data_IF_183987030130
#
_entry.id   IF_183987030130
#
_cell.length_a   1.000
_cell.length_b   1.000
_cell.length_c   1.000
_cell.angle_alpha   90.00
_cell.angle_beta   90.00
_cell.angle_gamma   90.00
#
_symmetry.space_group_name_H-M   'P 1'
#
loop_
_entity.id
_entity.type
_entity.pdbx_description
1 polymer ?
#
# COMPACT_ATOMS: atom_id res chain seq x y z
N UNK A 1 8.53 -14.42 -7.26
CA UNK A 1 8.32 -15.68 -8.10
C UNK A 1 8.69 -16.77 -7.38
N UNK A 2 8.83 -17.87 -8.07
CA UNK A 2 9.73 -18.70 -7.62
C UNK A 2 10.80 -18.60 -7.05
N UNK A 3 11.98 -18.23 -7.41
CA UNK A 3 12.97 -17.45 -7.12
C UNK A 3 13.52 -17.42 -6.09
N UNK A 4 12.58 -16.04 -5.81
CA UNK A 4 12.64 -15.26 -4.23
C UNK A 4 11.94 -16.67 -3.19
N UNK A 5 11.27 -17.60 -3.69
CA UNK A 5 10.64 -18.07 -3.09
C UNK A 5 11.56 -19.66 -2.38
N UNK A 6 12.15 -19.77 -3.14
CA UNK A 6 13.54 -20.82 -3.19
C UNK A 6 14.40 -19.97 -2.36
N UNK A 7 14.89 -19.14 -2.53
CA UNK A 7 15.96 -18.34 -1.75
C UNK A 7 15.49 -17.81 -0.28
N UNK A 8 14.12 -17.58 0.07
CA UNK A 8 13.13 -17.23 1.37
C UNK A 8 13.41 -18.76 1.85
N UNK A 9 13.16 -19.76 1.26
CA UNK A 9 13.22 -20.87 1.83
C UNK A 9 14.81 -21.74 2.13
N UNK A 10 15.79 -21.44 1.38
CA UNK A 10 17.44 -21.64 1.85
C UNK A 10 17.19 -21.01 2.71
N UNK A 11 17.04 -19.52 3.17
CA UNK A 11 17.39 -18.86 4.02
C UNK A 11 17.33 -19.28 5.23
N UNK A 12 15.98 -19.37 5.62
CA UNK A 12 15.02 -20.09 6.57
C UNK A 12 15.57 -21.28 6.98
N UNK A 13 16.08 -22.23 6.15
CA UNK A 13 16.16 -23.59 6.63
C UNK A 13 17.91 -23.14 7.64
N UNK A 14 18.54 -22.40 6.48
CA UNK A 14 20.31 -22.03 6.66
C UNK A 14 19.73 -21.57 8.59
N UNK A 15 19.11 -20.84 8.87
CA UNK A 15 18.56 -20.22 10.26
C UNK A 15 18.49 -21.14 11.16
N UNK A 16 17.90 -22.76 11.03
CA UNK A 16 17.10 -22.92 11.26
C UNK A 16 15.49 -22.50 12.18
N UNK A 17 14.84 -21.88 11.13
CA UNK A 17 13.71 -21.10 11.73
C UNK A 17 12.95 -21.98 10.33
N UNK A 18 11.31 -21.35 10.51
CA UNK A 18 10.05 -21.48 9.60
C UNK A 18 9.39 -20.04 9.77
N UNK A 19 9.73 -19.22 8.21
CA UNK A 19 8.97 -18.03 7.97
C UNK A 19 7.48 -18.20 7.34
N UNK A 20 6.62 -17.53 7.86
CA UNK A 20 5.48 -17.52 7.18
C UNK A 20 5.44 -16.70 5.87
N UNK A 21 4.58 -17.08 4.85
CA UNK A 21 4.75 -16.52 3.42
C UNK A 21 3.38 -15.79 3.28
N UNK A 22 3.41 -14.98 2.43
CA UNK A 22 1.76 -14.43 2.03
C UNK A 22 2.30 -14.61 0.56
N UNK A 23 1.17 -14.62 -0.44
CA UNK A 23 1.28 -15.08 -1.71
C UNK A 23 0.77 -13.57 -1.88
N UNK A 24 1.60 -12.70 -2.91
CA UNK A 24 1.23 -11.72 -3.57
C UNK A 24 0.35 -10.86 -4.35
N UNK A 25 -0.82 -10.71 -4.72
CA UNK A 25 -1.83 -10.93 -5.63
C UNK A 25 -2.11 -9.63 -6.45
N UNK A 26 -1.89 -9.11 -7.66
CA UNK A 26 -2.04 -7.83 -8.48
C UNK A 26 -3.44 -7.73 -8.42
N UNK A 27 -4.11 -6.98 -8.00
CA UNK A 27 -5.63 -6.34 -8.04
C UNK A 27 -5.56 -5.23 -8.82
N UNK A 28 -4.84 -4.48 -9.38
CA UNK A 28 -5.03 -3.65 -10.77
C UNK A 28 -4.11 -2.40 -10.29
N UNK A 29 -3.24 -2.57 -9.67
CA UNK A 29 -2.16 -1.74 -9.34
C UNK A 29 -0.90 -1.77 -10.31
N UNK A 30 -0.80 -2.99 -10.52
CA UNK A 30 0.70 -3.65 -11.52
C UNK A 30 1.64 -2.93 -11.12
N UNK A 31 1.85 -3.37 -10.27
CA UNK A 31 3.48 -2.92 -9.69
C UNK A 31 3.80 -4.02 -9.13
N UNK A 32 3.49 -4.82 -8.59
CA UNK A 32 3.53 -6.46 -7.53
C UNK A 32 2.82 -7.58 -7.84
N UNK A 33 3.25 -8.82 -7.53
CA UNK A 33 2.10 -9.94 -7.58
C UNK A 33 1.64 -10.91 -8.63
N UNK A 34 1.01 -11.65 -8.09
CA UNK A 34 0.82 -12.44 -9.22
C UNK A 34 -0.17 -11.87 -10.13
N UNK A 35 -0.17 -12.44 -11.73
CA UNK A 35 -1.28 -11.48 -12.17
C UNK A 35 -2.98 -12.27 -12.37
N UNK A 36 -2.90 -13.15 -11.74
CA UNK A 36 -4.04 -13.76 -12.14
C UNK A 36 -4.48 -14.89 -10.80
N UNK A 37 -5.61 -14.87 -10.04
CA UNK A 37 -5.88 -16.10 -9.37
C UNK A 37 -5.04 -17.32 -9.28
N UNK A 38 -5.24 -17.63 -10.52
CA UNK A 38 -4.47 -18.82 -10.93
C UNK A 38 -3.34 -18.84 -10.97
N UNK A 39 -2.37 -17.57 -11.16
CA UNK A 39 -1.25 -17.78 -11.08
C UNK A 39 -0.42 -17.35 -9.70
N UNK A 40 -1.42 -17.10 -8.38
CA UNK A 40 -1.03 -16.79 -7.25
C UNK A 40 -1.55 -18.72 -6.73
N UNK A 41 -2.03 -19.60 -7.20
CA UNK A 41 -2.13 -20.77 -6.57
C UNK A 41 -0.97 -21.18 -7.12
N UNK A 42 -0.15 -21.08 -7.99
CA UNK A 42 0.85 -22.03 -8.50
C UNK A 42 2.15 -21.46 -7.53
N UNK A 43 1.83 -19.97 -7.21
CA UNK A 43 3.15 -19.46 -5.96
C UNK A 43 2.03 -20.30 -4.58
N UNK A 44 1.64 -20.36 -4.38
CA UNK A 44 1.25 -20.89 -3.07
C UNK A 44 1.24 -22.41 -3.23
N UNK A 45 1.22 -23.20 -4.45
CA UNK A 45 1.71 -24.57 -4.06
C UNK A 45 3.12 -24.74 -4.15
N UNK A 46 3.84 -23.42 -4.33
CA UNK A 46 5.36 -23.94 -4.46
C UNK A 46 5.74 -23.53 -2.83
N UNK A 47 5.67 -22.62 -2.33
CA UNK A 47 5.49 -22.52 -0.72
C UNK A 47 5.06 -23.34 -0.04
N UNK A 48 4.10 -23.88 -0.34
CA UNK A 48 3.48 -24.95 0.48
C UNK A 48 4.33 -26.55 0.39
N UNK A 49 5.13 -26.51 -0.71
CA UNK A 49 5.78 -28.24 -0.76
C UNK A 49 7.06 -27.50 -0.20
N UNK A 50 7.59 -26.48 0.35
CA UNK A 50 8.75 -26.10 1.13
C UNK A 50 8.66 -26.25 2.73
N UNK A 51 9.25 -27.50 3.57
CA UNK A 51 8.89 -27.81 4.57
C UNK A 51 9.35 -26.07 5.75
N UNK A 52 10.56 -25.34 5.03
CA UNK A 52 10.95 -24.06 5.68
C UNK A 52 10.18 -22.94 5.87
N UNK A 53 9.10 -22.95 4.64
CA UNK A 53 8.16 -22.31 4.61
C UNK A 53 6.81 -22.57 5.40
N UNK A 54 5.92 -21.60 5.66
CA UNK A 54 4.44 -21.75 6.03
C UNK A 54 3.39 -20.75 5.33
N UNK A 55 2.84 -21.18 4.76
CA UNK A 55 1.85 -20.41 3.99
C UNK A 55 0.62 -20.17 4.09
N UNK A 56 0.68 -18.87 4.52
CA UNK A 56 -0.23 -17.76 5.51
C UNK A 56 -1.24 -17.50 5.18
N UNK A 57 -1.41 -17.00 4.00
CA UNK A 57 -2.31 -16.56 2.81
C UNK A 57 -2.00 -15.74 1.95
N UNK A 58 -3.08 -14.54 1.67
CA UNK A 58 -2.80 -13.61 0.62
C UNK A 58 -2.57 -12.12 0.60
N UNK A 59 -1.75 -12.01 0.07
CA UNK A 59 -1.18 -9.91 0.07
C UNK A 59 -2.06 -9.56 -0.65
N UNK A 60 -2.21 -8.16 -0.66
CA UNK A 60 -2.85 -6.94 -1.97
C UNK A 60 -2.28 -5.86 -1.47
N UNK A 61 -2.62 -4.89 -2.25
CA UNK A 61 -2.04 -3.51 -2.17
C UNK A 61 -2.79 -2.36 -3.54
N UNK A 62 -4.07 -1.91 -2.39
CA UNK A 62 -4.89 -1.29 -3.54
C UNK A 62 -4.47 0.34 -3.98
N UNK A 63 -3.13 0.66 -3.88
CA UNK A 63 -2.54 1.52 -4.73
C UNK A 63 -2.98 2.49 -5.37
N UNK A 64 -3.82 2.11 -6.48
CA UNK A 64 -4.36 2.76 -7.33
C UNK A 64 -5.54 3.54 -6.83
N UNK A 65 -5.93 3.06 -6.34
CA UNK A 65 -7.53 3.68 -5.45
C UNK A 65 -7.44 4.93 -4.58
N UNK A 66 -7.82 5.62 -5.17
CA UNK A 66 -7.47 7.31 -4.67
C UNK A 66 -8.72 7.97 -4.99
N UNK A 67 -10.06 7.04 -5.14
CA UNK A 67 -11.11 8.17 -5.54
C UNK A 67 -11.64 8.84 -4.02
N UNK A 68 -12.82 9.36 -3.66
CA UNK A 68 -13.14 9.76 -3.06
C UNK A 68 -14.15 8.76 -1.88
N UNK A 69 -14.24 8.66 -0.78
CA UNK A 69 -14.58 7.74 0.24
C UNK A 69 -16.13 6.78 -0.56
N UNK A 70 -16.52 7.90 -0.82
CA UNK A 70 -17.92 7.50 -1.08
C UNK A 70 -18.08 6.71 -2.67
N UNK A 71 -17.19 7.16 -3.44
CA UNK A 71 -17.09 6.72 -4.81
C UNK A 71 -15.87 4.96 -4.57
N UNK A 72 -15.58 4.61 -3.66
CA UNK A 72 -14.71 3.52 -3.49
C UNK A 72 -15.46 2.10 -4.11
N UNK A 73 -17.10 1.80 -3.52
CA UNK A 73 -17.47 0.84 -3.15
C UNK A 73 -17.31 -0.51 -4.47
N UNK A 74 -17.37 0.60 -5.67
CA UNK A 74 -17.42 -0.66 -7.20
C UNK A 74 -16.24 -1.06 -6.97
N UNK A 75 -14.94 -0.26 -7.01
CA UNK A 75 -13.41 -0.97 -7.02
C UNK A 75 -13.24 -1.79 -6.17
N UNK A 76 -13.55 -1.56 -4.94
CA UNK A 76 -13.78 -2.55 -3.63
C UNK A 76 -14.11 -3.76 -4.03
N UNK A 77 -16.02 -3.95 -4.28
CA UNK A 77 -16.24 -4.95 -4.46
C UNK A 77 -15.94 -5.94 -5.99
N UNK A 78 -15.05 -5.20 -6.99
CA UNK A 78 -14.28 -5.65 -7.97
C UNK A 78 -13.24 -6.34 -7.27
N UNK A 79 -12.14 -5.70 -6.18
CA UNK A 79 -10.97 -6.47 -5.67
C UNK A 79 -11.58 -7.64 -4.33
N UNK A 80 -12.45 -6.99 -3.82
CA UNK A 80 -12.86 -8.81 -3.05
C UNK A 80 -13.71 -10.03 -3.90
N UNK A 81 -14.06 -9.17 -5.18
CA UNK A 81 -14.54 -10.25 -6.00
C UNK A 81 -13.45 -11.62 -6.44
N UNK A 82 -11.92 -10.43 -7.09
CA UNK A 82 -10.97 -11.56 -7.31
C UNK A 82 -10.09 -11.78 -6.34
N UNK A 83 -10.07 -11.16 -5.00
CA UNK A 83 -9.72 -12.27 -3.97
C UNK A 83 -10.24 -13.67 -3.50
N UNK A 84 -11.70 -13.00 -3.43
CA UNK A 84 -12.55 -14.55 -3.22
C UNK A 84 -12.58 -15.78 -4.50
N UNK A 85 -12.36 -15.03 -5.69
CA UNK A 85 -11.42 -16.22 -6.74
C UNK A 85 -10.59 -16.76 -6.82
N UNK A 86 -9.31 -16.07 -5.69
CA UNK A 86 -8.56 -16.93 -5.90
C UNK A 86 -8.46 -17.74 -4.06
N UNK A 87 -8.84 -17.02 -3.37
CA UNK A 87 -9.11 -17.84 -2.15
C UNK A 87 -9.76 -19.24 -2.30
N UNK A 88 -10.99 -19.32 -3.41
CA UNK A 88 -11.42 -20.64 -3.82
C UNK A 88 -10.73 -21.48 -5.14
N UNK A 89 -9.94 -21.22 -5.68
CA UNK A 89 -9.22 -21.77 -5.95
C UNK A 89 -8.44 -22.46 -5.01
N UNK A 90 -7.58 -21.67 -4.19
CA UNK A 90 -6.75 -22.44 -3.53
C UNK A 90 -7.90 -23.51 -2.47
N UNK A 91 -8.94 -23.31 -1.67
CA UNK A 91 -9.33 -23.96 -1.04
C UNK A 91 -9.67 -25.13 -1.94
N UNK A 92 -10.07 -25.34 -3.21
CA UNK A 92 -10.48 -26.21 -4.39
C UNK A 92 -8.93 -27.37 -4.37
N UNK A 93 -7.96 -26.36 -4.23
CA UNK A 93 -6.83 -27.37 -4.17
C UNK A 93 -6.13 -27.77 -2.93
N UNK A 94 -6.87 -27.74 -2.02
CA UNK A 94 -6.31 -28.18 -0.69
C UNK A 94 -5.38 -27.31 0.04
N UNK A 95 -5.23 -26.21 0.02
CA UNK A 95 -4.75 -24.82 0.29
C UNK A 95 -5.61 -23.94 1.07
N UNK A 96 -5.34 -22.85 1.97
CA UNK A 96 -6.37 -22.13 3.00
C UNK A 96 -5.12 -20.84 2.97
N UNK A 97 -6.02 -19.86 2.41
CA UNK A 97 -5.43 -18.38 2.62
C UNK A 97 -6.25 -17.68 4.26
N UNK A 98 -5.51 -17.89 5.25
CA UNK A 98 -6.03 -17.82 6.51
C UNK A 98 -5.48 -16.25 6.77
N UNK A 99 -4.94 -15.64 6.27
CA UNK A 99 -4.32 -14.58 6.06
C UNK A 99 -4.90 -14.05 4.77
N UNK A 100 -5.73 -12.85 4.81
CA UNK A 100 -5.97 -11.84 3.69
C UNK A 100 -5.50 -10.10 4.03
N UNK A 101 -4.26 -10.10 3.70
CA UNK A 101 -3.38 -8.56 4.10
C UNK A 101 -3.29 -7.67 3.03
N UNK A 102 -4.18 -7.03 3.51
CA UNK A 102 -4.11 -5.70 2.33
C UNK A 102 -4.31 -4.14 2.41
N UNK A 103 -5.09 -3.35 1.88
CA UNK A 103 -5.30 -2.39 2.12
C UNK A 103 -4.71 -0.64 2.17
N UNK A 104 -4.93 0.32 2.45
CA UNK A 104 -4.06 1.85 2.10
C UNK A 104 -4.69 2.39 2.77
N UNK A 105 -4.17 3.85 3.26
CA UNK A 105 -4.65 4.78 4.17
C UNK A 105 -5.99 5.55 3.27
N UNK A 106 -6.32 5.59 1.72
CA UNK A 106 -7.02 5.94 0.98
C UNK A 106 -8.19 5.07 1.25
N UNK A 107 -8.21 3.62 1.26
CA UNK A 107 -9.24 2.61 1.68
C UNK A 107 -9.40 1.92 2.77
N UNK A 108 -8.73 2.93 3.93
CA UNK A 108 -9.03 2.21 5.41
C UNK A 108 -10.34 2.71 5.68
N UNK A 109 -11.29 3.54 5.65
CA UNK A 109 -12.52 3.66 5.85
C UNK A 109 -13.53 2.94 5.46
N UNK A 110 -13.36 2.27 3.93
CA UNK A 110 -14.02 1.48 3.53
C UNK A 110 -13.45 0.62 3.52
N UNK A 111 -12.64 -0.43 4.58
CA UNK A 111 -11.80 -1.92 4.32
C UNK A 111 -12.95 -2.50 4.30
N UNK A 112 -13.95 -2.41 5.12
CA UNK A 112 -15.25 -3.58 5.75
C UNK A 112 -15.82 -3.86 4.05
N UNK A 113 -15.82 -2.73 3.59
CA UNK A 113 -16.36 -3.13 2.09
C UNK A 113 -15.82 -4.67 1.26
N UNK A 114 -14.37 -4.95 1.45
CA UNK A 114 -13.28 -5.80 1.02
C UNK A 114 -13.38 -7.07 2.16
N UNK A 115 -14.52 -7.92 2.02
CA UNK A 115 -15.00 -9.05 2.57
C UNK A 115 -14.52 -9.98 2.79
N UNK A 116 -13.15 -10.39 2.18
CA UNK A 116 -12.02 -11.41 2.05
C UNK A 116 -11.38 -10.97 3.12
N UNK A 117 -10.90 -9.54 3.23
CA UNK A 117 -10.08 -9.09 3.92
C UNK A 117 -10.14 -9.38 5.22
N UNK A 118 -8.46 -9.85 5.85
CA UNK A 118 -8.92 -10.41 7.56
C UNK A 118 -7.99 -9.26 8.29
N UNK A 119 -6.93 -8.57 7.65
CA UNK A 119 -6.45 -7.22 8.25
C UNK A 119 -6.08 -6.22 7.56
N UNK A 120 -5.74 -5.01 7.61
CA UNK A 120 -5.45 -3.56 6.93
C UNK A 120 -4.07 -3.43 7.38
N UNK A 121 -3.28 -2.40 6.38
CA UNK A 121 -2.15 -2.21 6.51
C UNK A 121 -2.03 -0.65 6.15
N UNK A 122 -2.62 0.21 6.35
CA UNK A 122 -2.54 1.80 6.34
C UNK A 122 -1.35 1.85 6.81
N UNK A 123 -0.09 2.85 6.26
CA UNK A 123 0.86 3.65 6.74
C UNK A 123 0.67 4.87 7.32
N UNK A 124 0.08 5.56 6.45
CA UNK A 124 0.76 7.35 5.79
C UNK A 124 -0.74 7.87 7.18
N UNK A 125 -1.74 7.37 7.02
CA UNK A 125 -2.61 7.91 8.25
C UNK A 125 -2.19 8.03 9.37
N UNK A 126 -0.88 7.68 9.93
CA UNK A 126 0.03 8.10 11.44
C UNK A 126 -0.09 9.53 11.41
N UNK A 127 0.80 9.93 10.26
CA UNK A 127 1.59 11.20 10.19
C UNK A 127 0.79 12.11 8.92
N UNK A 128 0.17 11.63 8.45
CA UNK A 128 -0.54 12.06 7.40
C UNK A 128 0.25 12.50 6.53
N UNK A 129 -0.09 13.15 5.33
CA UNK A 129 1.18 14.13 4.33
C UNK A 129 0.01 15.21 3.24
N UNK A 130 0.87 15.88 2.83
CA UNK A 130 -0.21 16.93 1.51
C UNK A 130 -0.64 15.99 0.50
N UNK A 131 -0.50 14.54 0.27
CA UNK A 131 -1.11 13.87 -0.74
C UNK A 131 -2.67 13.26 -0.09
N UNK A 132 -2.68 12.95 1.25
CA UNK A 132 -4.09 12.53 1.76
C UNK A 132 -4.89 13.40 2.15
N UNK A 133 -4.32 14.88 2.18
CA UNK A 133 -4.98 16.15 2.81
C UNK A 133 -5.83 16.60 1.68
N UNK A 134 -4.96 16.73 0.66
CA UNK A 134 -5.47 17.47 -0.45
C UNK A 134 -6.54 16.04 -1.42
N UNK A 135 -6.24 15.11 -0.97
CA UNK A 135 -6.65 13.96 -1.70
C UNK A 135 -8.31 13.83 -0.69
N UNK A 136 -8.44 14.86 0.38
CA UNK A 136 -9.70 14.70 1.04
C UNK A 136 -9.94 13.64 2.18
N UNK A 137 -8.83 12.65 2.20
CA UNK A 137 -8.96 11.60 3.95
C UNK A 137 -8.47 12.66 4.71
N UNK A 138 -7.89 13.17 5.09
CA UNK A 138 -7.57 14.07 6.43
C UNK A 138 -7.41 15.35 6.18
N UNK A 139 -7.78 16.14 7.05
CA UNK A 139 -7.55 18.13 6.81
C UNK A 139 -5.67 17.87 6.93
N UNK A 140 -5.92 19.44 7.17
CA UNK A 140 -4.56 20.08 6.68
C UNK A 140 -3.79 20.02 8.47
N UNK A 141 -4.47 19.79 9.53
CA UNK A 141 -4.40 19.48 10.64
C UNK A 141 -4.02 18.41 11.41
N UNK A 142 -4.17 17.22 10.85
CA UNK A 142 -3.98 16.31 10.68
C UNK A 142 -2.58 15.29 10.38
N UNK A 143 -2.06 16.76 9.60
CA UNK A 143 -0.56 16.88 9.07
C UNK A 143 0.53 16.79 10.17
N UNK A 144 1.11 15.86 10.57
CA UNK A 144 1.47 15.66 11.94
C UNK A 144 3.01 16.72 11.75
N UNK A 145 3.61 16.28 10.38
CA UNK A 145 5.17 16.94 10.36
C UNK A 145 4.95 18.51 9.79
N UNK A 146 5.67 19.61 10.20
CA UNK A 146 6.01 20.82 9.72
C UNK A 146 7.07 21.27 9.94
N UNK A 147 7.90 21.86 8.73
CA UNK A 147 9.00 22.15 8.70
C UNK A 147 8.55 23.62 8.81
N UNK A 148 9.62 24.09 10.24
CA UNK A 148 9.95 25.89 10.33
C UNK A 148 11.19 26.13 9.50
N UNK A 149 10.80 27.53 8.66
CA UNK A 149 12.22 28.14 8.04
C UNK A 149 11.91 29.72 8.05
N UNK A 150 13.23 29.92 7.67
CA UNK A 150 13.26 31.40 7.85
C UNK A 150 13.09 32.18 6.70
N UNK A 151 12.47 33.40 6.01
CA UNK A 151 12.66 33.93 4.83
C UNK A 151 13.79 34.72 5.18
N UNK A 152 14.70 34.53 4.29
CA UNK A 152 16.32 34.93 4.10
C UNK A 152 16.13 36.50 3.30
N UNK A 153 14.87 35.90 1.71
CA UNK A 153 14.64 37.39 1.00
C UNK A 153 13.36 37.59 0.19
N UNK A 154 13.05 38.85 0.08
CA UNK A 154 12.12 39.43 -0.24
C UNK A 154 12.13 40.38 -1.49
N UNK A 155 13.62 40.48 -2.09
CA UNK A 155 13.97 41.30 -3.08
C UNK A 155 13.44 41.25 -4.34
N UNK A 156 12.61 39.77 -4.62
CA UNK A 156 12.18 39.30 -6.34
C UNK A 156 11.00 40.04 -5.55
N UNK A 157 9.90 40.69 -6.43
CA UNK A 157 8.48 40.91 -6.06
C UNK A 157 7.96 39.61 -6.43
N UNK A 158 7.13 40.01 -5.76
CA UNK A 158 6.03 38.41 -5.42
C UNK A 158 6.71 36.80 -5.57
N UNK A 159 7.76 36.99 -4.71
CA UNK A 159 8.49 35.88 -3.99
C UNK A 159 9.12 35.81 -3.01
N UNK A 160 9.10 34.81 -2.31
CA UNK A 160 9.69 34.55 -0.76
C UNK A 160 10.92 33.76 -0.60
N UNK A 161 12.29 33.83 -0.49
CA UNK A 161 13.10 33.08 -0.54
C UNK A 161 13.52 32.87 0.94
N UNK A 162 13.55 31.34 0.92
CA UNK A 162 13.18 30.47 2.57
C UNK A 162 14.93 30.04 2.27
N UNK A 163 15.05 29.34 3.76
CA UNK A 163 16.38 28.55 3.99
C UNK A 163 16.10 26.53 3.72
N UNK A 164 15.02 26.82 3.31
CA UNK A 164 14.12 25.29 3.10
C UNK A 164 14.68 25.00 1.72
N UNK A 165 14.78 24.11 1.65
CA UNK A 165 14.65 23.87 0.11
C UNK A 165 15.11 22.17 -0.45
N UNK A 166 15.35 21.47 -1.13
CA UNK A 166 15.61 19.96 -2.13
C UNK A 166 16.05 19.48 -0.88
N UNK A 167 16.94 19.59 0.00
CA UNK A 167 17.22 18.78 1.12
C UNK A 167 16.75 18.66 2.53
N UNK A 168 15.72 19.87 2.27
CA UNK A 168 14.57 20.13 3.90
C UNK A 168 13.12 19.32 3.63
N UNK A 169 12.72 19.67 2.33
CA UNK A 169 11.39 19.22 1.52
C UNK A 169 11.58 18.10 0.62
N UNK A 170 10.72 17.04 0.64
CA UNK A 170 10.96 15.99 -0.14
C UNK A 170 10.81 16.67 -1.63
N UNK A 171 11.26 16.18 -2.53
CA UNK A 171 11.05 15.97 -4.12
C UNK A 171 10.02 15.32 -4.91
N UNK A 172 9.10 15.25 -3.94
CA UNK A 172 7.99 13.76 -4.35
C UNK A 172 6.82 15.15 -4.70
N UNK A 173 6.00 14.96 -5.72
CA UNK A 173 4.76 16.23 -5.58
C UNK A 173 3.64 15.62 -5.46
N UNK A 174 2.27 16.18 -5.07
CA UNK A 174 0.96 15.79 -4.78
C UNK A 174 0.52 14.79 -6.47
N UNK A 175 0.15 13.95 -6.29
CA UNK A 175 -0.29 13.00 -7.33
C UNK A 175 -1.22 13.25 -8.42
N UNK A 176 -2.27 13.85 -7.21
CA UNK A 176 -3.31 14.59 -8.25
C UNK A 176 -3.34 16.40 -8.68
N UNK A 177 -2.27 17.12 -8.56
CA UNK A 177 -1.84 18.34 -8.41
C UNK A 177 -0.28 18.46 -8.30
N UNK A 178 -0.22 18.33 -9.29
CA UNK A 178 1.47 18.51 -9.44
C UNK A 178 1.78 19.71 -9.37
N UNK A 179 0.88 20.74 -10.08
CA UNK A 179 1.77 22.10 -9.88
C UNK A 179 1.40 22.83 -8.75
N UNK A 180 0.86 22.33 -7.23
CA UNK A 180 1.01 22.23 -6.54
C UNK A 180 2.17 22.97 -5.62
N UNK A 181 3.01 22.56 -5.74
CA UNK A 181 4.12 22.38 -5.03
C UNK A 181 4.35 21.76 -3.81
N UNK A 182 5.52 21.91 -3.55
CA UNK A 182 6.11 20.37 -2.50
C UNK A 182 5.77 21.20 -0.93
N UNK A 183 4.58 21.81 -0.70
CA UNK A 183 4.12 22.59 0.60
C UNK A 183 2.92 22.99 0.31
N UNK A 184 2.86 23.27 1.83
CA UNK A 184 1.82 24.03 2.09
C UNK A 184 2.20 25.40 3.09
N UNK A 185 2.07 26.77 3.09
CA UNK A 185 2.12 27.34 3.39
C UNK A 185 1.21 27.43 4.71
N UNK A 186 1.49 27.80 5.90
CA UNK A 186 0.73 27.91 7.39
C UNK A 186 0.68 28.95 7.35
N UNK A 187 -0.38 29.39 7.42
CA UNK A 187 -0.86 31.03 7.85
C UNK A 187 -0.63 31.34 9.29
N UNK A 188 -0.03 32.56 9.78
CA UNK A 188 0.29 32.94 11.07
C UNK A 188 -0.56 34.07 11.99
#
# INVERSE_FOLDING_TARGET
>A
STEAIDALGIAARSAETQIGVLVDLDIGFHRTGAATPAASLELARHVARNKSLRLDGLFFYPGHVWLPANEQAPELARIDALLAEAIDLWKKSGLEARIVSGGSTPTAYQSHLVRSQTEIRPGTYIYNDMNTARAGFCSLEDCAAALACTVVSTSVRGKAVIDGGTKTFTSDRNIKLPESGHGHVVDY
#
